data_IF_602718402623
#
_entry.id   IF_602718402623
#
_cell.length_a   1.000
_cell.length_b   1.000
_cell.length_c   1.000
_cell.angle_alpha   90.00
_cell.angle_beta   90.00
_cell.angle_gamma   90.00
#
_symmetry.space_group_name_H-M   'P 1'
#
loop_
_entity.id
_entity.type
_entity.pdbx_description
1 polymer ?
#
# COMPACT_ATOMS: atom_id res chain seq x y z
N UNK A 1 -9.10 -49.85 40.76
CA UNK A 1 -10.34 -49.83 40.35
C UNK A 1 -9.97 -49.49 38.97
N UNK A 2 -10.68 -50.20 38.05
CA UNK A 2 -10.48 -50.31 36.60
C UNK A 2 -12.37 -49.78 35.98
N UNK A 3 -11.89 -48.92 35.06
CA UNK A 3 -12.94 -48.98 34.18
C UNK A 3 -13.22 -49.67 32.71
N UNK A 4 -14.37 -49.81 32.35
CA UNK A 4 -14.52 -50.81 31.35
C UNK A 4 -14.78 -49.83 30.39
N UNK A 5 -14.63 -49.68 29.05
CA UNK A 5 -15.33 -48.84 27.92
C UNK A 5 -16.01 -49.55 27.52
N UNK A 6 -17.51 -49.17 27.44
CA UNK A 6 -18.30 -50.06 26.73
C UNK A 6 -18.19 -50.27 24.54
N UNK A 7 -18.33 -50.25 23.96
CA UNK A 7 -18.51 -50.26 22.81
C UNK A 7 -19.45 -50.71 22.72
N UNK A 8 -20.64 -49.54 21.86
CA UNK A 8 -21.69 -49.32 21.49
C UNK A 8 -21.57 -49.13 20.05
N UNK A 9 -21.77 -50.12 18.88
CA UNK A 9 -22.14 -49.88 17.20
C UNK A 9 -22.28 -48.82 16.82
N UNK A 10 -22.27 -48.00 16.62
CA UNK A 10 -22.88 -47.06 15.66
C UNK A 10 -23.45 -47.34 14.16
N UNK A 11 -24.48 -48.05 13.75
CA UNK A 11 -25.42 -48.15 12.54
C UNK A 11 -24.76 -46.94 11.27
N UNK A 12 -24.15 -47.68 9.65
CA UNK A 12 -23.82 -46.84 9.11
C UNK A 12 -25.13 -46.12 8.66
N UNK A 13 -24.98 -44.57 8.56
CA UNK A 13 -26.10 -43.43 7.49
C UNK A 13 -24.76 -43.37 6.45
N UNK A 14 -25.81 -43.14 5.48
CA UNK A 14 -24.55 -42.55 4.25
C UNK A 14 -24.92 -41.24 3.44
N UNK A 15 -23.96 -40.75 4.22
CA UNK A 15 -23.15 -39.55 3.61
C UNK A 15 -23.28 -39.03 2.14
N UNK A 16 -24.08 -38.88 1.77
CA UNK A 16 -24.33 -38.04 0.16
C UNK A 16 -23.09 -37.22 0.02
N UNK A 17 -22.50 -37.22 -0.94
CA UNK A 17 -21.08 -36.62 -1.10
C UNK A 17 -21.86 -34.96 -1.19
N UNK A 18 -21.19 -34.27 -0.20
CA UNK A 18 -21.26 -32.64 -0.72
C UNK A 18 -21.02 -32.10 -1.72
N UNK A 19 -21.56 -31.51 -2.71
CA UNK A 19 -21.29 -30.69 -4.06
C UNK A 19 -20.20 -29.61 -3.79
N UNK A 20 -19.06 -29.92 -4.36
CA UNK A 20 -18.02 -29.10 -4.51
C UNK A 20 -18.27 -27.84 -4.62
N UNK A 21 -17.97 -26.78 -4.38
CA UNK A 21 -18.41 -25.31 -5.25
C UNK A 21 -17.23 -25.54 -6.45
N UNK A 22 -18.40 -24.70 -7.27
CA UNK A 22 -18.26 -24.50 -8.74
C UNK A 22 -16.35 -24.15 -9.07
N UNK A 23 -15.73 -24.60 -9.56
CA UNK A 23 -14.35 -24.37 -10.05
C UNK A 23 -14.34 -23.24 -10.72
N UNK A 24 -14.05 -21.87 -10.30
CA UNK A 24 -13.92 -20.49 -11.34
C UNK A 24 -12.55 -21.41 -12.02
N UNK A 25 -12.87 -21.12 -13.16
CA UNK A 25 -11.94 -21.06 -14.41
C UNK A 25 -10.78 -20.17 -14.45
N UNK A 26 -10.18 -20.38 -14.34
CA UNK A 26 -9.18 -19.62 -14.74
C UNK A 26 -8.96 -19.38 -16.44
N UNK A 27 -9.41 -17.91 -16.40
CA UNK A 27 -9.85 -17.05 -17.70
C UNK A 27 -9.21 -16.00 -17.17
N UNK A 28 -8.01 -15.23 -17.90
CA UNK A 28 -7.63 -14.27 -17.71
C UNK A 28 -8.84 -13.14 -17.38
N UNK A 29 -8.98 -12.35 -16.86
CA UNK A 29 -10.16 -11.73 -16.79
C UNK A 29 -9.55 -10.26 -16.89
N UNK A 30 -9.72 -9.31 -18.20
CA UNK A 30 -9.48 -8.14 -18.56
C UNK A 30 -10.06 -7.97 -17.23
N UNK A 31 -9.23 -7.08 -16.61
CA UNK A 31 -10.05 -6.29 -15.38
C UNK A 31 -10.98 -5.02 -16.35
N UNK A 32 -12.11 -5.13 -16.04
CA UNK A 32 -13.15 -4.40 -16.35
C UNK A 32 -12.55 -3.04 -15.65
N UNK A 33 -12.76 -2.04 -16.12
CA UNK A 33 -12.47 -0.71 -15.43
C UNK A 33 -13.25 -0.64 -14.35
N UNK A 34 -13.05 0.03 -13.46
CA UNK A 34 -13.92 0.43 -12.54
C UNK A 34 -15.16 1.46 -13.21
N UNK A 35 -16.05 0.93 -13.14
CA UNK A 35 -17.43 1.92 -13.79
C UNK A 35 -17.67 2.70 -12.45
N UNK A 36 -18.02 3.86 -12.24
CA UNK A 36 -19.01 4.68 -11.20
C UNK A 36 -19.59 3.82 -10.66
N UNK A 37 -20.24 2.70 -10.92
CA UNK A 37 -20.59 2.07 -10.22
C UNK A 37 -20.06 1.19 -9.11
N UNK A 38 -18.66 1.10 -9.69
CA UNK A 38 -17.90 0.28 -8.55
C UNK A 38 -17.82 1.14 -7.60
N UNK A 39 -17.37 2.20 -7.42
CA UNK A 39 -17.41 3.19 -6.59
C UNK A 39 -17.74 3.24 -5.42
N UNK A 40 -19.47 3.25 -5.92
CA UNK A 40 -20.74 3.07 -5.21
C UNK A 40 -21.08 2.12 -4.40
N UNK A 41 -20.78 1.07 -4.65
CA UNK A 41 -20.43 -0.81 -4.20
C UNK A 41 -19.43 -1.32 -3.15
N UNK A 42 -19.68 -1.01 -2.45
CA UNK A 42 -18.95 -1.59 -0.82
C UNK A 42 -18.38 -3.05 -1.16
N UNK A 43 -18.88 -4.00 -1.79
CA UNK A 43 -18.34 -5.25 -2.15
C UNK A 43 -17.76 -5.24 -3.31
N UNK A 44 -18.02 -4.61 -4.42
CA UNK A 44 -17.01 -4.67 -5.65
C UNK A 44 -15.81 -3.52 -5.02
N UNK A 45 -16.04 -3.05 -4.53
CA UNK A 45 -14.70 -1.75 -4.12
C UNK A 45 -14.11 -3.27 -3.69
N UNK A 46 -14.39 -4.29 -2.43
CA UNK A 46 -13.29 -4.39 -1.79
C UNK A 46 -12.87 -5.46 -2.39
N UNK A 47 -13.18 -6.18 -2.87
CA UNK A 47 -12.90 -6.84 -4.25
C UNK A 47 -12.00 -6.60 -5.14
N UNK A 48 -12.20 -5.19 -5.61
CA UNK A 48 -11.48 -4.58 -6.76
C UNK A 48 -9.84 -4.24 -5.43
N UNK A 49 -10.10 -4.07 -4.45
CA UNK A 49 -9.02 -3.59 -3.29
C UNK A 49 -8.08 -5.05 -3.24
N UNK A 50 -8.87 -6.13 -2.86
CA UNK A 50 -8.30 -7.80 -2.63
C UNK A 50 -7.53 -7.89 -4.34
N UNK A 51 -7.79 -7.61 -5.60
CA UNK A 51 -7.22 -8.37 -6.77
C UNK A 51 -6.16 -6.96 -7.04
N UNK A 52 -6.32 -5.22 -6.31
CA UNK A 52 -5.07 -4.77 -6.23
C UNK A 52 -4.17 -5.06 -5.26
N UNK A 53 -4.02 -5.68 -4.63
CA UNK A 53 -3.14 -5.88 -3.40
C UNK A 53 -2.63 -6.99 -3.46
N UNK A 54 -3.17 -7.96 -4.32
CA UNK A 54 -2.66 -9.28 -4.92
C UNK A 54 -1.53 -9.05 -5.94
N UNK A 55 -1.60 -8.29 -6.74
CA UNK A 55 -1.12 -7.51 -7.97
C UNK A 55 0.21 -6.78 -7.47
N UNK A 56 0.06 -6.51 -6.69
CA UNK A 56 0.99 -5.46 -5.67
C UNK A 56 2.22 -5.72 -4.78
N UNK A 57 3.02 -7.22 -4.57
CA UNK A 57 3.32 -8.02 -3.70
C UNK A 57 4.48 -6.99 -3.05
N UNK A 58 4.53 -5.49 -4.10
CA UNK A 58 5.99 -4.88 -3.67
C UNK A 58 5.76 -3.37 -4.45
N UNK A 59 6.19 -2.32 -3.98
CA UNK A 59 6.11 -0.86 -4.20
C UNK A 59 6.20 -0.71 -5.75
N UNK A 60 7.17 -1.38 -6.83
CA UNK A 60 7.68 -1.56 -8.10
C UNK A 60 6.30 -2.00 -8.74
N UNK A 61 5.54 -3.18 -8.39
CA UNK A 61 4.37 -3.63 -8.81
C UNK A 61 3.49 -2.87 -8.32
N UNK A 62 2.82 -2.47 -7.14
CA UNK A 62 1.93 -1.14 -7.34
C UNK A 62 1.57 -0.09 -8.00
N UNK A 63 3.03 0.35 -8.54
CA UNK A 63 2.96 1.64 -9.48
C UNK A 63 2.56 1.05 -10.98
N UNK A 64 3.23 -0.26 -10.97
CA UNK A 64 3.03 -0.64 -12.17
C UNK A 64 1.53 -1.43 -12.49
N UNK A 65 0.64 -2.16 -11.21
CA UNK A 65 -0.77 -2.02 -11.05
C UNK A 65 -1.35 -0.71 -11.12
N UNK A 66 -1.02 0.34 -10.64
CA UNK A 66 -1.55 1.45 -11.09
C UNK A 66 -1.80 2.25 -12.39
N UNK A 67 -0.77 2.13 -12.59
CA UNK A 67 -0.55 2.35 -14.14
C UNK A 67 -1.30 2.08 -15.36
N UNK A 68 -1.45 0.76 -15.20
CA UNK A 68 -1.82 -0.65 -16.16
C UNK A 68 -3.53 -0.63 -15.85
N UNK A 69 -3.65 0.08 -14.64
CA UNK A 69 -5.34 0.17 -14.52
C UNK A 69 -6.04 1.51 -15.28
N UNK A 70 -4.86 2.53 -15.05
CA UNK A 70 -5.32 3.57 -14.95
C UNK A 70 -5.08 3.95 -16.66
N UNK A 71 -4.29 3.27 -17.59
CA UNK A 71 -3.93 2.73 -19.57
C UNK A 71 -4.95 2.02 -19.57
N UNK A 72 -6.11 1.68 -18.59
CA UNK A 72 -7.62 0.88 -18.95
C UNK A 72 -8.58 2.23 -18.80
N UNK A 73 -8.47 2.96 -18.48
CA UNK A 73 -9.72 4.39 -18.41
C UNK A 73 -8.96 5.18 -19.10
N UNK A 74 -7.74 5.62 -20.15
CA UNK A 74 -7.58 6.36 -21.67
C UNK A 74 -6.29 7.00 -20.50
N UNK A 75 -5.82 7.11 -19.57
CA UNK A 75 -4.56 7.66 -19.18
C UNK A 75 -3.28 7.60 -20.02
N UNK A 76 -2.25 8.00 -20.46
CA UNK A 76 -0.80 8.00 -20.89
C UNK A 76 -0.05 8.26 -20.20
N UNK A 77 1.12 7.23 -20.69
CA UNK A 77 2.82 7.43 -19.60
C UNK A 77 3.25 8.87 -20.65
N UNK A 78 3.31 9.60 -19.58
CA UNK A 78 4.59 10.34 -20.01
C UNK A 78 5.92 9.96 -19.82
N UNK A 79 6.80 10.74 -20.27
CA UNK A 79 8.38 10.51 -20.45
C UNK A 79 8.73 11.22 -19.52
N UNK A 80 9.53 11.03 -18.20
CA UNK A 80 9.88 12.42 -17.36
C UNK A 80 11.59 12.94 -18.21
N UNK A 81 12.22 12.25 -18.78
CA UNK A 81 13.18 12.33 -19.45
C UNK A 81 13.10 13.44 -20.66
N UNK A 82 12.04 13.80 -20.88
CA UNK A 82 12.04 14.97 -22.24
C UNK A 82 11.22 15.96 -22.06
N UNK A 83 11.44 17.10 -22.32
CA UNK A 83 10.47 18.31 -22.18
C UNK A 83 8.79 17.74 -22.79
N UNK A 84 7.91 18.76 -21.62
CA UNK A 84 6.69 18.28 -21.50
C UNK A 84 5.74 19.69 -22.41
N UNK A 85 6.61 20.62 -22.93
CA UNK A 85 5.77 21.79 -22.82
C UNK A 85 5.29 21.21 -24.80
N UNK A 86 3.79 21.58 -25.08
CA UNK A 86 3.25 21.09 -26.11
C UNK A 86 2.90 19.66 -26.46
N UNK A 87 2.94 19.03 -25.93
CA UNK A 87 2.39 17.33 -25.89
C UNK A 87 2.66 16.77 -24.86
N UNK A 88 1.67 17.15 -23.74
CA UNK A 88 1.51 16.21 -22.66
C UNK A 88 0.08 15.75 -22.81
N UNK A 89 -0.41 14.54 -22.41
CA UNK A 89 -1.58 14.25 -22.47
C UNK A 89 -2.15 14.93 -21.14
N UNK A 90 -3.03 14.57 -21.50
CA UNK A 90 -4.39 15.62 -20.44
C UNK A 90 -4.53 14.52 -19.30
N UNK A 91 -4.42 12.99 -19.65
CA UNK A 91 -4.73 12.25 -18.64
C UNK A 91 -3.62 11.58 -19.26
N UNK A 92 -3.05 11.60 -17.72
CA UNK A 92 -1.45 11.26 -17.86
C UNK A 92 -0.79 10.40 -16.35
N UNK A 93 -0.02 9.57 -17.03
CA UNK A 93 0.85 9.34 -15.24
C UNK A 93 2.25 9.64 -15.95
N UNK A 94 3.64 9.20 -15.02
CA UNK A 94 4.77 9.22 -14.44
C UNK A 94 5.13 7.94 -13.40
N UNK A 95 6.14 6.92 -13.92
CA UNK A 95 6.51 6.22 -12.76
C UNK A 95 7.72 6.69 -12.48
N UNK A 96 8.54 7.09 -11.01
CA UNK A 96 10.06 6.86 -11.06
C UNK A 96 10.04 5.97 -9.67
N UNK A 97 10.73 4.60 -9.82
CA UNK A 97 11.09 3.88 -9.16
C UNK A 97 9.62 2.70 -8.58
N UNK A 98 9.37 2.86 -7.06
CA UNK A 98 7.87 2.10 -6.93
C UNK A 98 7.28 3.20 -6.29
N UNK A 99 7.63 4.63 -6.94
CA UNK A 99 6.39 6.25 -6.74
C UNK A 99 5.62 5.99 -8.20
N UNK A 100 4.00 6.23 -8.23
CA UNK A 100 3.70 6.94 -9.31
C UNK A 100 2.81 7.64 -9.12
N UNK A 101 3.14 9.38 -10.31
CA UNK A 101 2.06 9.93 -10.13
C UNK A 101 1.16 10.26 -11.57
N UNK A 102 -0.24 10.07 -11.50
CA UNK A 102 -1.20 10.65 -12.52
C UNK A 102 -2.18 11.97 -12.18
N UNK A 103 -2.05 12.26 -12.92
CA UNK A 103 -3.12 13.61 -13.58
C UNK A 103 -4.32 13.83 -14.58
N UNK A 104 -5.20 14.46 -14.55
CA UNK A 104 -6.48 14.68 -15.27
C UNK A 104 -6.12 16.85 -15.21
N UNK A 105 -6.03 16.75 -16.23
CA UNK A 105 -5.47 18.78 -16.40
C UNK A 105 -7.18 18.86 -17.04
N UNK A 106 -7.47 19.84 -16.89
CA UNK A 106 -8.60 20.87 -17.26
C UNK A 106 -8.16 21.68 -18.62
N UNK A 107 -9.51 21.49 -19.30
CA UNK A 107 -8.72 22.13 -20.72
C UNK A 107 -8.16 23.17 -20.64
N UNK A 108 -8.94 24.33 -19.98
CA UNK A 108 -8.07 25.33 -19.48
C UNK A 108 -8.15 25.79 -17.98
N UNK A 109 -7.11 26.65 -17.29
CA UNK A 109 -7.10 26.60 -16.27
C UNK A 109 -8.03 27.94 -15.45
N UNK A 110 -8.74 27.98 -14.55
CA UNK A 110 -9.42 28.76 -14.46
C UNK A 110 -8.51 30.01 -13.65
N UNK A 111 -8.99 31.40 -13.77
CA UNK A 111 -8.27 32.44 -12.56
C UNK A 111 -8.68 31.84 -11.30
N UNK A 112 -7.59 31.71 -10.54
CA UNK A 112 -7.98 31.74 -9.09
C UNK A 112 -7.66 30.05 -8.74
N UNK A 113 -7.55 29.02 -9.76
CA UNK A 113 -7.35 27.79 -9.24
C UNK A 113 -6.35 27.50 -8.69
N UNK A 114 -6.53 26.23 -7.86
CA UNK A 114 -5.08 25.77 -7.77
C UNK A 114 -4.84 24.10 -8.20
N UNK A 115 -4.14 23.61 -7.09
CA UNK A 115 -4.29 21.76 -7.92
C UNK A 115 -4.82 20.72 -6.61
N UNK A 116 -5.59 19.88 -7.16
CA UNK A 116 -5.81 18.73 -6.17
C UNK A 116 -5.20 17.82 -6.14
N UNK A 117 -4.53 17.76 -4.89
CA UNK A 117 -3.56 16.70 -4.82
C UNK A 117 -4.14 15.96 -3.60
N UNK A 118 -3.67 14.04 -4.33
CA UNK A 118 -3.90 12.91 -3.05
C UNK A 118 -2.60 12.70 -3.31
N UNK A 119 -2.12 12.38 -1.92
CA UNK A 119 -1.11 11.49 -1.86
C UNK A 119 -0.62 10.25 -1.06
N UNK A 120 -0.31 9.61 -1.65
CA UNK A 120 -0.05 8.30 -0.76
C UNK A 120 1.16 7.61 -0.59
N UNK A 121 1.49 6.25 -0.37
CA UNK A 121 2.93 5.63 -0.66
C UNK A 121 2.32 3.99 -0.76
N UNK A 122 3.37 3.61 -1.78
CA UNK A 122 3.10 2.29 -2.28
C UNK A 122 4.08 1.12 -1.48
N UNK A 123 5.27 1.53 -0.89
CA UNK A 123 6.08 0.81 0.11
C UNK A 123 5.41 0.18 1.26
N UNK A 124 5.86 -1.24 2.51
CA UNK A 124 5.15 -1.37 3.05
C UNK A 124 6.33 -2.28 3.69
N UNK A 125 6.60 -2.30 5.00
CA UNK A 125 7.25 -3.17 6.15
C UNK A 125 7.53 -4.77 5.85
N UNK A 126 8.57 -4.82 5.63
CA UNK A 126 9.23 -6.11 4.32
C UNK A 126 10.68 -6.60 5.46
N UNK A 127 11.15 -7.53 4.73
CA UNK A 127 12.66 -8.00 4.70
C UNK A 127 12.85 -8.16 3.39
N UNK A 128 14.08 -6.67 3.29
CA UNK A 128 14.81 -6.70 2.07
C UNK A 128 16.01 -7.70 1.79
N UNK A 129 16.02 -8.63 0.28
CA UNK A 129 17.48 -9.18 0.14
C UNK A 129 18.31 -8.18 0.28
N UNK A 130 19.73 -8.91 1.04
CA UNK A 130 21.07 -8.16 0.69
C UNK A 130 22.05 -9.07 -0.30
N UNK A 131 22.68 -7.98 -0.66
CA UNK A 131 23.54 -8.96 -2.00
C UNK A 131 24.41 -9.84 -1.22
N UNK A 132 24.84 -10.69 -2.29
CA UNK A 132 25.04 -12.69 -1.73
C UNK A 132 23.65 -13.20 -0.75
N UNK A 133 22.58 -13.19 -1.21
CA UNK A 133 21.31 -13.41 -0.80
C UNK A 133 20.70 -14.40 0.09
N UNK A 134 22.06 -15.69 -0.51
CA UNK A 134 22.06 -17.09 -0.09
C UNK A 134 23.06 -17.29 0.87
N UNK A 135 23.27 -18.00 2.28
CA UNK A 135 24.23 -18.27 2.88
C UNK A 135 22.96 -19.67 3.85
N UNK A 136 24.45 -20.46 4.19
CA UNK A 136 24.18 -21.64 4.76
C UNK A 136 24.82 -21.89 6.09
N UNK A 137 23.58 -22.40 6.72
CA UNK A 137 23.51 -22.62 8.09
C UNK A 137 23.32 -23.86 8.64
N UNK A 138 23.68 -24.56 9.30
CA UNK A 138 23.33 -25.88 9.95
C UNK A 138 22.34 -26.82 9.00
N UNK A 139 22.94 -27.13 7.91
CA UNK A 139 22.54 -27.71 6.92
C UNK A 139 21.29 -27.33 6.42
N UNK A 140 20.76 -25.85 6.27
CA UNK A 140 19.77 -25.43 6.10
C UNK A 140 20.33 -23.96 4.93
N UNK A 141 19.88 -23.71 3.46
CA UNK A 141 20.12 -22.37 2.80
C UNK A 141 19.00 -21.68 3.07
N UNK A 142 19.45 -20.58 3.49
CA UNK A 142 18.86 -19.20 3.72
C UNK A 142 18.69 -18.08 3.42
N UNK A 143 17.51 -17.13 3.27
CA UNK A 143 18.07 -15.79 2.22
C UNK A 143 18.83 -14.56 3.35
N UNK A 144 19.62 -14.07 2.77
CA UNK A 144 20.23 -13.38 3.77
C UNK A 144 19.79 -11.49 3.46
N UNK A 145 18.57 -11.20 4.40
CA UNK A 145 18.04 -10.32 4.07
C UNK A 145 17.94 -9.53 5.19
N UNK A 146 17.81 -8.09 5.14
CA UNK A 146 17.53 -7.00 6.08
C UNK A 146 16.21 -6.39 6.29
N UNK A 147 15.84 -5.66 7.74
CA UNK A 147 14.41 -5.46 8.02
C UNK A 147 14.40 -4.23 7.13
N UNK A 148 13.21 -4.12 6.73
CA UNK A 148 13.13 -2.44 5.79
C UNK A 148 11.58 -2.28 6.43
N UNK A 149 11.76 -0.82 6.78
CA UNK A 149 10.85 -0.23 7.90
C UNK A 149 10.44 -0.62 9.50
N UNK A 150 9.34 -1.07 9.63
CA UNK A 150 9.16 -0.80 11.10
C UNK A 150 8.30 -1.94 11.14
N UNK A 151 8.62 -3.26 10.74
CA UNK A 151 7.69 -4.15 10.62
C UNK A 151 7.11 -4.33 12.15
N UNK A 152 6.02 -5.41 12.70
CA UNK A 152 5.81 -6.16 13.50
C UNK A 152 6.72 -7.35 13.89
N UNK A 153 7.11 -7.70 14.09
CA UNK A 153 8.42 -8.87 13.78
C UNK A 153 7.68 -10.32 13.73
N UNK A 154 6.93 -10.28 14.67
CA UNK A 154 6.31 -12.00 14.94
C UNK A 154 5.59 -12.32 14.31
N UNK A 155 5.38 -11.77 13.60
CA UNK A 155 3.89 -11.83 13.09
C UNK A 155 4.16 -12.20 11.20
N UNK A 156 5.80 -12.21 11.43
CA UNK A 156 6.18 -12.87 9.92
C UNK A 156 6.84 -14.12 10.03
N UNK A 157 7.03 -14.73 11.46
CA UNK A 157 6.82 -16.09 11.71
C UNK A 157 6.21 -17.00 11.41
N UNK A 158 6.24 -18.43 11.49
CA UNK A 158 5.35 -19.14 10.35
C UNK A 158 4.81 -18.72 9.19
N UNK A 159 4.87 -17.92 8.93
CA UNK A 159 4.27 -17.63 7.05
C UNK A 159 5.06 -18.05 5.95
N UNK A 160 3.97 -18.09 5.32
CA UNK A 160 5.04 -18.66 3.57
C UNK A 160 4.76 -16.85 3.00
N UNK A 161 6.35 -16.81 2.80
CA UNK A 161 6.88 -15.67 2.21
C UNK A 161 7.17 -16.23 0.86
N UNK A 162 6.76 -14.98 -0.18
CA UNK A 162 7.43 -14.85 -1.42
C UNK A 162 8.38 -13.63 -1.56
N UNK A 163 9.13 -13.83 -2.41
CA UNK A 163 10.08 -12.48 -3.08
C UNK A 163 9.39 -12.12 -3.98
N UNK A 164 9.28 -10.51 -4.47
CA UNK A 164 9.16 -9.49 -5.30
C UNK A 164 9.89 -8.29 -5.11
N UNK A 165 10.37 -7.96 -6.44
CA UNK A 165 10.65 -6.44 -6.90
C UNK A 165 11.05 -6.04 -8.12
N UNK A 166 12.38 -5.90 -8.40
CA UNK A 166 13.08 -5.70 -9.42
C UNK A 166 14.35 -6.31 -9.74
N UNK A 167 14.68 -6.76 -10.90
CA UNK A 167 16.11 -6.96 -11.05
C UNK A 167 16.57 -5.79 -12.27
N UNK A 168 17.68 -5.38 -12.12
CA UNK A 168 18.25 -4.67 -12.67
C UNK A 168 19.88 -5.16 -13.82
N UNK A 169 19.50 -5.33 -15.33
CA UNK A 169 20.56 -6.09 -16.15
C UNK A 169 22.06 -4.89 -16.42
N UNK A 170 22.86 -5.16 -16.75
CA UNK A 170 23.97 -5.20 -17.06
C UNK A 170 23.64 -3.67 -18.29
N UNK A 171 22.89 -3.65 -19.15
CA UNK A 171 22.32 -2.76 -20.41
C UNK A 171 21.41 -1.91 -19.60
N UNK A 172 20.99 -1.85 -18.91
CA UNK A 172 19.80 -0.72 -17.61
C UNK A 172 18.44 -1.76 -17.63
N UNK A 173 17.99 -2.27 -18.32
CA UNK A 173 16.69 -3.21 -18.63
C UNK A 173 16.14 -3.22 -17.04
N UNK A 174 14.88 -3.11 -16.80
CA UNK A 174 14.62 -3.48 -15.50
C UNK A 174 13.42 -4.22 -15.75
N UNK A 175 13.33 -5.34 -14.50
CA UNK A 175 12.62 -6.64 -14.42
C UNK A 175 11.82 -7.08 -13.67
N UNK A 176 10.53 -6.69 -13.47
CA UNK A 176 9.65 -7.22 -12.24
C UNK A 176 10.04 -8.61 -12.02
N UNK A 177 9.96 -9.42 -10.85
CA UNK A 177 10.12 -10.44 -10.05
C UNK A 177 9.17 -10.89 -9.10
N UNK A 178 8.54 -11.94 -9.54
CA UNK A 178 7.54 -12.01 -8.99
C UNK A 178 7.33 -13.71 -7.99
N UNK A 179 7.65 -14.01 -6.99
CA UNK A 179 7.37 -15.50 -6.45
C UNK A 179 6.09 -15.94 -6.28
N UNK A 180 6.00 -17.88 -6.00
CA UNK A 180 5.29 -18.16 -5.03
C UNK A 180 5.79 -17.95 -3.70
N UNK A 181 5.13 -19.07 -2.59
CA UNK A 181 5.55 -19.54 -1.03
C UNK A 181 6.66 -20.25 -1.73
N UNK A 182 8.03 -19.26 -1.07
CA UNK A 182 9.69 -20.06 -1.46
C UNK A 182 10.38 -19.97 -0.17
N UNK A 183 9.52 -19.21 0.89
CA UNK A 183 10.45 -18.78 1.67
C UNK A 183 9.58 -19.08 3.50
N UNK A 184 10.26 -19.14 4.82
CA UNK A 184 9.74 -18.84 5.82
C UNK A 184 10.87 -19.01 6.93
N UNK A 185 10.41 -17.80 7.61
CA UNK A 185 11.19 -17.09 8.48
C UNK A 185 10.24 -18.45 10.51
N UNK A 186 10.96 -19.61 10.64
CA UNK A 186 10.83 -20.44 11.29
C UNK A 186 10.58 -20.05 12.70
N UNK A 187 9.80 -20.16 13.47
CA UNK A 187 9.78 -20.04 15.07
C UNK A 187 10.34 -20.82 15.54
N UNK A 188 11.21 -20.62 17.21
CA UNK A 188 11.50 -21.52 17.90
C UNK A 188 10.51 -22.59 18.51
N UNK A 189 10.19 -23.96 18.34
CA UNK A 189 9.44 -24.75 19.42
C UNK A 189 9.30 -24.01 20.90
N UNK A 190 8.44 -24.37 21.61
CA UNK A 190 8.39 -24.24 23.31
C UNK A 190 9.22 -24.96 23.79
N UNK A 191 9.38 -26.17 23.15
CA UNK A 191 10.32 -27.72 23.46
C UNK A 191 11.95 -27.28 23.64
N UNK A 192 12.23 -25.95 22.91
CA UNK A 192 13.80 -25.66 22.73
C UNK A 192 13.65 -24.07 23.83
N UNK A 193 12.75 -23.91 23.89
CA UNK A 193 12.82 -22.48 24.44
C UNK A 193 11.63 -22.14 24.98
N UNK A 194 11.21 -22.66 26.92
CA UNK A 194 10.18 -22.22 27.49
C UNK A 194 9.89 -20.87 27.85
N UNK A 195 10.58 -20.21 27.73
CA UNK A 195 10.26 -18.76 27.98
C UNK A 195 9.40 -18.19 26.79
N UNK A 196 9.46 -18.71 25.81
CA UNK A 196 8.83 -18.16 24.49
C UNK A 196 7.52 -17.55 24.57
N UNK A 197 6.69 -17.98 25.17
CA UNK A 197 5.51 -17.64 25.13
C UNK A 197 5.45 -16.34 26.13
N UNK A 198 6.04 -16.02 27.04
CA UNK A 198 6.66 -14.99 28.11
C UNK A 198 7.34 -13.80 27.38
N UNK A 199 8.20 -14.10 26.63
CA UNK A 199 9.04 -13.29 26.40
C UNK A 199 9.65 -13.53 24.81
N UNK A 200 9.25 -12.69 23.77
CA UNK A 200 9.70 -13.38 22.70
C UNK A 200 10.68 -11.97 22.57
N UNK A 201 11.96 -12.25 22.03
CA UNK A 201 12.94 -11.49 21.81
C UNK A 201 13.35 -11.81 20.10
N UNK A 202 13.68 -10.90 19.16
CA UNK A 202 14.30 -11.01 18.00
C UNK A 202 14.82 -10.28 17.80
N UNK A 203 16.53 -10.74 17.45
CA UNK A 203 17.88 -10.34 16.77
C UNK A 203 17.31 -10.35 15.63
N UNK A 204 17.22 -9.00 15.01
CA UNK A 204 16.97 -8.93 13.52
C UNK A 204 18.34 -9.17 12.51
N UNK A 205 19.25 -9.97 13.13
CA UNK A 205 20.68 -10.66 12.58
C UNK A 205 20.46 -11.95 11.98
N UNK A 206 19.93 -12.71 13.21
CA UNK A 206 19.83 -13.96 13.45
C UNK A 206 18.62 -14.39 13.14
N UNK A 207 17.68 -14.07 13.85
CA UNK A 207 16.49 -14.45 14.08
C UNK A 207 15.39 -14.25 12.89
N UNK A 208 15.66 -13.76 11.70
CA UNK A 208 14.97 -13.23 10.51
C UNK A 208 15.14 -13.39 9.44
N UNK A 209 16.27 -14.72 9.25
CA UNK A 209 16.71 -14.96 7.48
C UNK A 209 15.65 -15.99 7.57
N UNK A 210 14.82 -15.82 6.09
CA UNK A 210 14.10 -17.15 5.75
C UNK A 210 14.52 -18.12 5.86
N UNK A 211 14.15 -19.33 6.00
CA UNK A 211 14.62 -20.66 5.18
C UNK A 211 14.43 -20.71 3.83
N UNK A 212 15.21 -21.18 3.07
CA UNK A 212 14.44 -21.39 1.69
C UNK A 212 15.14 -22.84 1.10
N UNK A 213 15.55 -23.12 1.34
CA UNK A 213 16.11 -24.87 1.37
C UNK A 213 16.79 -25.68 2.54
N UNK A 214 17.27 -27.06 1.90
CA UNK A 214 18.07 -27.82 2.40
C UNK A 214 19.24 -27.13 1.80
N UNK A 215 20.27 -27.22 2.27
CA UNK A 215 21.74 -27.44 1.58
C UNK A 215 21.90 -28.18 1.29
N UNK A 216 22.16 -28.47 -0.26
CA UNK A 216 23.27 -29.64 -1.01
C UNK A 216 24.43 -29.51 -1.04
N UNK A 217 24.98 -30.61 -1.60
CA UNK A 217 26.18 -30.59 -2.01
C UNK A 217 27.20 -28.82 -2.48
N UNK A 218 25.94 -28.74 -3.46
CA UNK A 218 26.20 -27.52 -4.79
C UNK A 218 25.27 -26.37 -4.50
N UNK A 219 25.17 -25.89 -3.18
CA UNK A 219 24.39 -25.04 -2.86
C UNK A 219 25.38 -23.54 -3.07
N UNK A 220 25.29 -22.75 -4.11
CA UNK A 220 25.70 -21.60 -4.36
C UNK A 220 25.15 -20.41 -4.02
N UNK A 221 26.65 -19.32 -3.27
CA UNK A 221 26.12 -18.54 -2.84
C UNK A 221 24.90 -17.29 -3.29
N UNK A 222 24.58 -17.56 -4.80
CA UNK A 222 24.10 -16.57 -5.90
C UNK A 222 22.54 -17.33 -5.84
N UNK A 223 22.56 -18.39 -5.19
CA UNK A 223 21.27 -19.38 -5.71
C UNK A 223 20.11 -18.54 -5.45
N UNK A 224 19.61 -17.64 -4.95
CA UNK A 224 18.63 -16.76 -4.83
C UNK A 224 18.42 -16.01 -5.85
N UNK A 225 19.47 -14.98 -6.35
CA UNK A 225 19.49 -14.27 -7.72
C UNK A 225 19.11 -15.06 -8.63
N UNK A 226 20.07 -16.18 -9.02
CA UNK A 226 19.79 -16.95 -10.11
C UNK A 226 18.41 -17.27 -10.06
N UNK A 227 17.62 -18.18 -8.91
CA UNK A 227 16.46 -18.40 -8.97
C UNK A 227 15.36 -16.99 -9.71
N UNK A 228 15.84 -16.03 -9.03
CA UNK A 228 14.90 -15.09 -9.36
C UNK A 228 14.85 -14.73 -11.06
N UNK A 229 16.35 -14.73 -11.48
CA UNK A 229 16.76 -14.46 -12.99
C UNK A 229 15.89 -15.74 -13.72
N UNK A 230 15.89 -16.56 -13.45
CA UNK A 230 15.22 -18.24 -14.07
C UNK A 230 14.07 -17.53 -14.24
N UNK A 231 12.59 -16.67 -13.34
CA UNK A 231 11.92 -16.89 -13.24
C UNK A 231 11.62 -15.50 -14.26
N UNK A 232 12.56 -14.60 -13.72
CA UNK A 232 12.07 -13.26 -15.17
C UNK A 232 12.73 -13.70 -16.53
N UNK A 233 13.45 -14.28 -16.75
CA UNK A 233 13.74 -15.02 -17.99
C UNK A 233 15.10 -13.89 -18.42
N UNK A 234 16.09 -13.83 -17.81
CA UNK A 234 17.39 -12.85 -17.57
C UNK A 234 18.25 -14.22 -17.43
N UNK A 235 19.69 -14.32 -18.14
CA UNK A 235 20.70 -15.19 -17.82
C UNK A 235 20.96 -14.06 -16.63
N UNK A 236 21.41 -14.94 -15.47
CA UNK A 236 22.10 -14.55 -14.42
C UNK A 236 23.58 -13.91 -14.38
N UNK A 237 24.29 -14.01 -15.86
CA UNK A 237 25.52 -13.54 -15.76
C UNK A 237 25.51 -11.71 -15.78
N UNK A 238 23.93 -11.50 -17.02
CA UNK A 238 23.78 -10.07 -16.80
C UNK A 238 22.70 -9.63 -15.73
N UNK A 239 22.61 -9.90 -14.49
CA UNK A 239 22.15 -9.68 -13.09
C UNK A 239 23.05 -8.58 -13.09
N UNK A 240 22.53 -7.15 -12.72
CA UNK A 240 23.65 -5.74 -12.57
C UNK A 240 23.49 -5.58 -10.78
N UNK A 241 22.08 -6.00 -10.39
CA UNK A 241 21.42 -5.48 -9.41
C UNK A 241 19.83 -5.74 -9.26
N UNK A 242 19.31 -5.88 -7.80
CA UNK A 242 17.92 -6.02 -7.62
C UNK A 242 17.75 -5.25 -6.30
N UNK A 243 16.42 -5.34 -6.54
CA UNK A 243 15.10 -4.43 -4.93
C UNK A 243 14.26 -5.11 -5.18
N UNK A 244 14.77 -6.48 -4.01
CA UNK A 244 13.91 -7.54 -3.94
C UNK A 244 13.70 -7.23 -2.81
N UNK A 245 12.04 -7.95 -2.15
CA UNK A 245 11.58 -8.25 -1.01
C UNK A 245 10.65 -8.97 -1.07
N UNK A 246 10.89 -9.20 0.69
CA UNK A 246 9.74 -10.69 0.81
C UNK A 246 8.14 -10.05 0.93
N UNK A 247 7.71 -10.88 0.43
CA UNK A 247 6.06 -10.39 1.21
C UNK A 247 5.27 -12.15 1.50
N UNK A 248 4.39 -11.66 2.13
CA UNK A 248 3.18 -13.00 2.67
C UNK A 248 2.40 -13.01 1.22
N UNK A 249 2.41 -14.21 1.42
CA UNK A 249 1.97 -15.10 0.02
C UNK A 249 0.42 -15.24 0.24
N UNK A 250 -0.25 -15.21 1.56
CA UNK A 250 -1.42 -15.37 2.28
C UNK A 250 -2.46 -14.57 1.67
N UNK A 251 -3.24 -14.35 0.56
CA UNK A 251 -3.98 -14.00 0.02
C UNK A 251 -4.64 -12.78 0.99
N UNK A 252 -5.58 -11.68 0.82
CA UNK A 252 -6.76 -11.17 1.51
C UNK A 252 -7.72 -11.51 1.23
N UNK A 253 -8.44 -11.86 2.44
CA UNK A 253 -9.64 -12.74 2.69
C UNK A 253 -11.02 -11.62 3.51
N UNK A 254 -11.79 -11.25 3.10
CA UNK A 254 -13.07 -10.73 4.28
C UNK A 254 -13.26 -11.72 5.34
N UNK A 255 -13.24 -11.73 6.81
CA UNK A 255 -13.45 -12.60 7.61
C UNK A 255 -14.72 -11.39 8.98
N UNK A 256 -14.63 -12.46 9.88
CA UNK A 256 -15.87 -11.64 10.79
C UNK A 256 -17.07 -12.34 10.89
N UNK A 257 -18.32 -12.11 12.13
CA UNK A 257 -19.22 -12.70 12.12
C UNK A 257 -20.52 -12.61 10.76
N UNK A 258 -20.34 -11.13 10.72
CA UNK A 258 -20.87 -10.76 8.99
C UNK A 258 -20.37 -10.24 7.77
N UNK A 259 -19.15 -10.69 7.50
CA UNK A 259 -18.06 -10.59 6.73
C UNK A 259 -17.08 -8.76 6.82
N UNK A 260 -17.74 -8.12 7.81
CA UNK A 260 -17.50 -7.01 7.84
C UNK A 260 -15.92 -6.61 7.98
N UNK A 261 -14.88 -7.69 8.07
CA UNK A 261 -13.24 -6.98 8.49
C UNK A 261 -12.70 -7.65 6.87
N UNK A 262 -11.62 -6.95 6.34
CA UNK A 262 -10.38 -7.48 5.54
C UNK A 262 -9.32 -7.71 6.48
N UNK A 263 -9.04 -9.18 6.31
CA UNK A 263 -7.11 -9.22 6.37
C UNK A 263 -6.58 -8.96 5.26
N UNK A 264 -5.49 -8.58 5.36
CA UNK A 264 -4.20 -8.90 4.06
C UNK A 264 -3.18 -8.25 4.77
N UNK A 265 -2.04 -8.22 4.11
CA UNK A 265 -0.59 -7.54 4.50
C UNK A 265 -0.71 -6.30 3.77
N UNK A 266 -0.03 -5.38 3.96
CA UNK A 266 0.22 -3.87 3.06
C UNK A 266 -1.66 -2.98 2.58
N UNK A 267 -2.30 -2.97 3.77
CA UNK A 267 -3.52 -2.33 4.06
C UNK A 267 -2.79 -1.21 4.01
N UNK A 268 -1.98 -0.99 5.03
CA UNK A 268 -0.84 0.15 5.17
C UNK A 268 0.33 0.44 3.89
N UNK A 269 0.39 0.91 2.78
CA UNK A 269 -0.86 2.21 2.41
C UNK A 269 -1.70 1.77 1.30
N UNK A 270 -1.06 0.86 0.43
CA UNK A 270 -2.07 0.59 -0.41
C UNK A 270 -3.62 0.62 -0.54
N UNK A 271 -4.16 0.30 0.91
CA UNK A 271 -5.64 0.60 0.49
C UNK A 271 -6.12 2.38 0.61
N UNK A 272 -5.29 3.31 1.37
CA UNK A 272 -5.29 4.86 0.47
C UNK A 272 -4.69 4.94 -1.25
N UNK A 273 -3.59 3.82 -1.50
CA UNK A 273 -3.32 4.22 -3.17
C UNK A 273 -4.11 3.53 -4.07
N UNK A 274 -4.86 2.49 -3.63
CA UNK A 274 -6.40 2.12 -4.13
C UNK A 274 -7.31 2.91 -3.90
N UNK A 275 -7.70 3.98 -3.04
CA UNK A 275 -8.68 4.93 -2.37
C UNK A 275 -8.63 5.68 -3.72
N UNK A 276 -7.51 6.32 -3.91
CA UNK A 276 -6.95 7.26 -5.07
C UNK A 276 -7.21 7.49 -6.38
N UNK A 277 -6.77 5.46 -6.55
CA UNK A 277 -6.89 5.28 -7.91
C UNK A 277 -8.13 5.10 -8.36
N UNK A 278 -9.27 4.24 -7.39
CA UNK A 278 -10.78 4.01 -7.64
C UNK A 278 -11.14 5.28 -8.02
N UNK A 279 -10.91 6.27 -7.53
CA UNK A 279 -11.80 7.92 -7.34
C UNK A 279 -11.29 8.68 -8.45
N UNK A 280 -9.82 7.83 -8.78
CA UNK A 280 -9.62 8.66 -10.39
C UNK A 280 -10.18 8.21 -11.62
N UNK A 281 -10.11 6.80 -11.53
CA UNK A 281 -11.23 6.04 -12.35
C UNK A 281 -12.64 6.08 -12.49
N UNK A 282 -12.61 6.89 -11.63
CA UNK A 282 -14.41 7.22 -11.92
C UNK A 282 -14.52 8.72 -12.39
N UNK A 283 -13.50 9.37 -11.84
CA UNK A 283 -13.78 10.07 -12.48
C UNK A 283 -13.47 10.29 -13.74
N UNK A 284 -12.51 9.63 -14.64
CA UNK A 284 -12.45 8.97 -15.87
C UNK A 284 -13.56 8.45 -16.71
N UNK A 285 -14.39 7.69 -16.13
CA UNK A 285 -15.39 7.18 -16.58
C UNK A 285 -16.52 8.20 -17.14
N UNK A 286 -16.78 8.62 -15.80
CA UNK A 286 -18.25 10.04 -15.73
C UNK A 286 -18.12 10.34 -16.77
N UNK A 287 -16.47 11.20 -17.43
CA UNK A 287 -16.13 11.74 -18.76
C UNK A 287 -16.48 13.29 -18.48
N UNK A 288 -16.51 13.64 -16.82
CA UNK A 288 -16.72 14.68 -16.38
C UNK A 288 -14.55 15.76 -16.51
N UNK A 289 -14.67 16.24 -16.65
CA UNK A 289 -13.86 17.01 -17.23
C UNK A 289 -13.38 17.83 -15.64
N UNK A 290 -12.26 17.58 -14.89
CA UNK A 290 -12.03 18.47 -13.82
C UNK A 290 -11.93 20.08 -13.92
N UNK A 291 -12.30 20.84 -13.26
CA UNK A 291 -12.30 22.36 -13.07
C UNK A 291 -10.84 23.01 -12.76
N UNK A 292 -10.39 22.32 -11.92
CA UNK A 292 -8.71 22.27 -11.67
C UNK A 292 -8.21 21.08 -12.14
N UNK A 293 -6.64 21.02 -11.57
CA UNK A 293 -5.69 19.77 -12.14
C UNK A 293 -5.89 18.88 -10.48
N UNK A 294 -6.02 17.72 -11.04
CA UNK A 294 -6.23 17.11 -10.19
C UNK A 294 -5.10 15.76 -10.47
N UNK A 295 -4.77 15.69 -8.98
CA UNK A 295 -3.45 14.54 -9.04
C UNK A 295 -3.74 13.62 -8.02
N UNK A 296 -3.25 12.56 -8.18
CA UNK A 296 -2.69 11.54 -7.77
C UNK A 296 -1.31 11.03 -7.66
N UNK A 297 -0.49 11.22 -6.34
CA UNK A 297 0.48 10.65 -6.24
C UNK A 297 0.89 9.94 -5.15
N UNK A 298 1.20 8.48 -5.29
CA UNK A 298 1.76 7.56 -4.40
C UNK A 298 3.56 7.43 -4.39
N UNK A 299 4.30 7.64 -3.19
CA UNK A 299 5.87 7.66 -3.20
C UNK A 299 6.30 6.49 -2.63
N UNK A 300 7.09 5.81 -2.95
CA UNK A 300 7.90 4.95 -2.36
C UNK A 300 9.20 4.90 -1.33
N UNK A 301 9.22 4.34 -0.37
CA UNK A 301 9.77 4.27 0.77
C UNK A 301 9.51 5.69 1.71
N UNK A 302 8.58 5.33 2.15
CA UNK A 302 7.35 6.06 3.16
C UNK A 302 8.09 5.42 4.61
N UNK A 303 8.29 3.88 4.49
CA UNK A 303 8.13 3.43 5.93
C UNK A 303 9.69 3.34 6.14
N UNK A 304 11.22 4.39 5.30
CA UNK A 304 11.96 4.23 5.52
C UNK A 304 12.46 5.89 5.87
N UNK A 305 11.65 6.93 6.10
CA UNK A 305 11.65 8.31 5.73
C UNK A 305 11.68 9.02 5.26
N UNK A 306 11.09 8.74 3.39
CA UNK A 306 11.18 9.63 2.44
C UNK A 306 12.33 10.45 2.02
N UNK A 307 13.10 10.04 2.46
CA UNK A 307 14.83 10.94 2.14
C UNK A 307 15.12 10.31 0.80
N UNK A 308 14.39 10.14 -0.33
CA UNK A 308 15.03 9.83 -1.19
C UNK A 308 14.46 10.09 -2.78
N UNK A 309 14.88 9.90 -4.17
CA UNK A 309 14.19 10.52 -5.12
C UNK A 309 13.06 10.50 -5.71
N UNK A 310 12.69 9.22 -4.92
CA UNK A 310 10.86 9.00 -5.61
C UNK A 310 10.25 8.58 -3.71
N UNK A 311 10.52 9.04 -2.73
CA UNK A 311 10.01 9.46 -1.49
C UNK A 311 9.31 10.65 -1.34
N UNK A 312 8.51 11.10 -0.50
CA UNK A 312 7.97 12.63 -0.27
C UNK A 312 8.94 13.60 -0.18
N UNK A 313 10.20 13.55 0.43
CA UNK A 313 10.84 14.45 0.72
C UNK A 313 11.86 14.29 -0.35
N UNK A 314 11.87 13.64 -1.61
CA UNK A 314 12.59 13.96 -2.70
C UNK A 314 11.79 14.70 -3.48
N UNK A 315 12.64 15.23 -5.11
CA UNK A 315 12.03 16.56 -5.88
C UNK A 315 10.49 15.61 -6.68
N UNK A 316 10.21 14.54 -6.60
CA UNK A 316 9.30 14.18 -7.48
C UNK A 316 7.97 15.34 -7.26
N UNK A 317 7.25 15.02 -6.43
CA UNK A 317 6.16 16.43 -6.18
C UNK A 317 6.49 17.00 -6.96
N UNK A 318 7.22 17.85 -6.60
CA UNK A 318 7.46 19.48 -6.70
C UNK A 318 7.93 19.59 -8.15
N UNK A 319 8.91 18.88 -8.78
CA UNK A 319 9.20 18.56 -10.21
C UNK A 319 7.87 18.75 -11.26
N UNK A 320 7.25 17.32 -10.75
CA UNK A 320 5.76 17.26 -11.40
C UNK A 320 5.00 19.01 -11.34
N UNK A 321 4.46 19.33 -10.14
CA UNK A 321 3.99 20.56 -9.81
C UNK A 321 4.00 21.85 -11.02
N UNK A 322 5.50 21.70 -10.74
CA UNK A 322 6.33 22.84 -12.07
C UNK A 322 5.78 22.64 -13.13
N UNK A 323 6.81 21.21 -13.57
CA UNK A 323 6.41 20.59 -14.92
C UNK A 323 4.87 21.02 -15.53
N UNK A 324 3.79 20.80 -14.82
CA UNK A 324 2.00 21.11 -14.89
C UNK A 324 2.01 22.14 -14.98
N UNK A 325 2.28 23.04 -14.37
CA UNK A 325 2.38 24.39 -14.10
C UNK A 325 2.54 24.88 -15.44
N UNK A 326 3.65 24.92 -16.07
CA UNK A 326 4.35 25.37 -17.44
C UNK A 326 3.73 24.79 -18.06
N UNK A 327 3.39 23.47 -18.51
CA UNK A 327 1.90 23.14 -19.71
C UNK A 327 1.01 23.57 -19.77
N UNK A 328 0.27 24.02 -18.36
CA UNK A 328 -0.96 25.05 -18.16
C UNK A 328 -0.69 26.62 -18.57
N UNK A 329 0.35 26.93 -18.92
CA UNK A 329 0.99 28.52 -19.16
C UNK A 329 1.41 29.04 -18.27
N UNK A 330 1.53 28.77 -16.89
CA UNK A 330 1.46 29.30 -15.47
C UNK A 330 3.22 29.61 -15.59
N UNK A 331 3.79 30.40 -15.40
CA UNK A 331 4.98 30.74 -15.42
C UNK A 331 5.83 31.53 -13.85
N UNK A 332 7.25 31.43 -13.51
CA UNK A 332 7.90 32.46 -12.82
C UNK A 332 7.29 32.70 -11.53
N UNK A 333 6.89 33.71 -10.73
CA UNK A 333 6.02 33.52 -10.06
C UNK A 333 4.22 33.43 -9.44
N UNK A 334 4.11 33.42 -10.79
CA UNK A 334 2.55 32.85 -10.98
C UNK A 334 2.45 31.66 -10.79
N UNK A 335 3.49 30.48 -10.56
CA UNK A 335 3.83 29.24 -10.01
C UNK A 335 3.59 29.06 -8.66
N UNK A 336 4.58 30.17 -7.78
CA UNK A 336 4.15 30.03 -6.09
C UNK A 336 2.71 30.03 -6.21
N UNK A 337 2.35 31.46 -6.52
CA UNK A 337 1.24 31.57 -6.75
C UNK A 337 -0.41 30.11 -6.55
N UNK A 338 0.17 29.56 -7.34
CA UNK A 338 -0.62 28.49 -8.20
C UNK A 338 -0.42 27.57 -6.78
N UNK A 339 0.53 27.21 -6.23
CA UNK A 339 1.13 26.19 -5.13
C UNK A 339 0.56 26.92 -4.14
N UNK A 340 0.33 28.06 -3.84
CA UNK A 340 0.06 28.55 -2.86
C UNK A 340 -1.60 28.29 -2.25
N UNK A 341 -2.47 28.05 -3.84
CA UNK A 341 -3.95 28.21 -3.50
C UNK A 341 -3.52 26.42 -3.62
N UNK A 342 -3.03 25.75 -3.98
CA UNK A 342 -3.03 24.40 -4.10
C UNK A 342 -3.56 23.70 -2.87
N UNK A 343 -4.38 22.42 -2.36
CA UNK A 343 -4.20 21.97 -1.52
C UNK A 343 -4.07 20.42 -1.56
N UNK A 344 -3.44 19.59 -0.48
CA UNK A 344 -3.22 18.04 -0.65
C UNK A 344 -3.92 17.56 0.65
N UNK A 345 -4.59 16.36 0.00
CA UNK A 345 -4.79 15.05 0.83
C UNK A 345 -3.46 13.98 0.75
N UNK A 346 -3.00 14.10 2.28
CA UNK A 346 -2.01 12.91 2.59
C UNK A 346 -3.23 12.19 2.98
N UNK A 347 -3.21 10.73 2.64
CA UNK A 347 -4.11 9.58 2.93
C UNK A 347 -3.24 8.57 2.99
N UNK A 348 -3.06 8.19 3.93
CA UNK A 348 -2.57 7.21 5.14
C UNK A 348 -3.31 6.17 5.65
N UNK A 349 -3.03 5.05 6.43
CA UNK A 349 -3.45 4.74 7.16
C UNK A 349 -3.31 5.33 8.47
N UNK A 350 -4.43 5.36 9.76
CA UNK A 350 -4.42 4.86 11.05
C UNK A 350 -4.78 4.40 11.95
N UNK A 351 -4.73 4.43 13.41
CA UNK A 351 -4.73 3.33 14.22
C UNK A 351 -6.21 3.38 14.70
N UNK A 352 -6.82 2.02 14.39
CA UNK A 352 -8.17 2.18 15.59
C UNK A 352 -7.82 1.47 16.77
N UNK A 353 -9.20 2.30 17.83
CA UNK A 353 -8.62 1.62 19.06
C UNK A 353 -8.41 0.11 19.39
N UNK A 354 -7.52 -0.36 19.71
CA UNK A 354 -7.21 -1.70 20.22
C UNK A 354 -7.82 -2.05 21.27
N UNK A 355 -9.10 -2.93 21.56
CA UNK A 355 -9.96 -3.39 22.25
C UNK A 355 -8.62 -3.58 23.94
N UNK A 356 -7.60 -4.65 23.47
CA UNK A 356 -7.02 -5.02 25.00
C UNK A 356 -5.91 -4.18 25.00
N UNK A 357 -5.69 -3.31 23.99
CA UNK A 357 -4.90 -2.18 24.49
C UNK A 357 -5.68 -0.57 24.63
N UNK A 358 -6.66 -0.54 25.07
CA UNK A 358 -7.62 0.77 25.00
C UNK A 358 -6.76 2.06 25.46
N UNK A 359 -6.65 1.87 26.99
CA UNK A 359 -5.08 2.65 27.44
C UNK A 359 -4.02 3.26 26.90
N UNK A 360 -3.79 3.01 25.67
CA UNK A 360 -2.61 3.12 24.67
C UNK A 360 -3.38 4.61 24.25
N UNK A 361 -4.94 4.29 23.78
CA UNK A 361 -4.98 6.03 22.86
C UNK A 361 -5.58 6.69 23.39
N UNK A 362 -6.48 7.63 23.09
CA UNK A 362 -6.56 8.97 24.03
C UNK A 362 -8.05 8.35 24.14
N UNK A 363 -8.81 8.99 25.59
CA UNK A 363 -9.88 8.24 26.11
C UNK A 363 -11.04 8.86 25.57
N UNK A 364 -10.76 9.77 25.13
CA UNK A 364 -12.23 10.48 24.85
C UNK A 364 -12.30 10.41 23.01
N UNK A 365 -11.20 10.42 22.19
CA UNK A 365 -11.23 10.23 20.70
C UNK A 365 -10.99 9.08 21.17
N UNK A 366 -11.99 7.90 19.86
CA UNK A 366 -11.42 6.36 19.83
C UNK A 366 -12.26 5.97 18.83
N UNK A 367 -11.99 6.32 17.90
CA UNK A 367 -12.11 5.81 16.59
C UNK A 367 -11.92 3.99 16.22
N UNK A 368 -13.04 3.58 15.33
CA UNK A 368 -13.26 2.22 15.25
C UNK A 368 -13.49 2.38 13.47
N UNK A 369 -12.89 0.61 13.50
CA UNK A 369 -13.16 0.15 12.29
C UNK A 369 -14.27 -0.05 11.64
N UNK A 370 -15.14 0.53 10.51
CA UNK A 370 -16.04 0.71 10.06
C UNK A 370 -16.97 2.35 10.15
N UNK A 371 -16.54 3.07 10.83
CA UNK A 371 -16.85 3.80 11.17
C UNK A 371 -16.81 5.22 10.25
N UNK A 372 -15.80 5.29 9.66
CA UNK A 372 -15.70 6.30 8.48
C UNK A 372 -13.75 6.50 8.82
N UNK A 373 -13.41 6.93 7.63
CA UNK A 373 -11.66 7.29 7.23
C UNK A 373 -11.60 8.65 8.81
N UNK A 374 -10.28 8.39 8.85
CA UNK A 374 -10.10 9.39 10.02
C UNK A 374 -9.17 10.37 9.56
N UNK A 375 -9.82 11.66 10.77
CA UNK A 375 -9.19 12.82 10.14
C UNK A 375 -7.85 12.91 11.25
N UNK A 376 -6.55 13.26 10.89
CA UNK A 376 -5.58 13.05 11.81
C UNK A 376 -4.64 14.30 12.38
N UNK A 377 -4.86 14.76 13.45
CA UNK A 377 -4.88 16.13 14.02
C UNK A 377 -3.69 15.63 15.43
N UNK A 378 -2.31 16.62 14.95
CA UNK A 378 -1.27 16.45 15.79
C UNK A 378 -1.26 17.59 16.37
N UNK A 379 -0.68 18.03 17.74
CA UNK A 379 -0.65 19.76 17.97
C UNK A 379 1.40 19.59 18.24
N UNK A 380 1.84 18.95 17.51
CA UNK A 380 3.29 18.56 17.06
C UNK A 380 3.65 18.55 15.78
N UNK A 381 2.38 18.83 15.01
CA UNK A 381 2.52 18.46 13.43
C UNK A 381 3.34 17.52 12.98
N UNK A 382 2.76 16.16 13.79
CA UNK A 382 3.42 14.69 13.13
C UNK A 382 2.35 14.35 11.88
N UNK A 383 1.10 15.37 11.86
CA UNK A 383 0.23 15.54 11.27
C UNK A 383 -0.12 16.85 10.75
N UNK A 384 -0.28 17.38 9.49
CA UNK A 384 0.05 18.45 8.61
C UNK A 384 -1.32 19.09 8.85
N UNK A 385 -2.31 18.31 9.24
CA UNK A 385 -3.75 18.88 9.19
C UNK A 385 -3.79 20.00 10.60
N UNK A 386 -4.79 21.23 9.78
CA UNK A 386 -5.00 22.30 10.70
C UNK A 386 -6.52 22.74 10.74
N UNK A 387 -7.27 24.04 11.01
CA UNK A 387 -8.15 24.10 11.13
C UNK A 387 -8.58 24.57 9.64
N UNK A 388 -8.12 24.53 8.60
CA UNK A 388 -8.35 25.03 7.02
C UNK A 388 -8.23 23.73 6.59
N UNK A 389 -7.30 23.13 6.51
CA UNK A 389 -7.31 21.41 6.04
C UNK A 389 -8.52 20.45 6.68
N UNK A 390 -8.80 20.71 8.06
CA UNK A 390 -10.24 19.76 8.56
C UNK A 390 -11.41 20.48 7.84
N UNK A 391 -11.60 21.62 7.62
CA UNK A 391 -12.40 22.28 6.80
C UNK A 391 -12.36 21.60 5.20
N UNK A 392 -11.83 21.58 4.59
CA UNK A 392 -11.57 20.86 3.00
C UNK A 392 -12.17 19.52 3.59
N UNK A 393 -11.94 19.13 4.33
CA UNK A 393 -12.24 17.45 4.44
C UNK A 393 -13.62 17.26 4.80
N UNK A 394 -13.65 18.07 5.58
CA UNK A 394 -15.30 18.00 6.52
C UNK A 394 -16.24 18.02 4.94
N UNK A 395 -15.84 19.02 3.93
CA UNK A 395 -16.53 19.31 3.11
C UNK A 395 -16.73 18.17 2.24
N UNK A 396 -15.78 17.69 1.80
CA UNK A 396 -15.23 16.35 0.92
C UNK A 396 -16.86 15.20 1.30
N UNK A 397 -15.90 14.85 2.79
CA UNK A 397 -17.23 13.78 3.31
C UNK A 397 -18.58 14.70 3.22
N UNK A 398 -18.76 15.86 3.15
CA UNK A 398 -20.43 15.75 3.64
C UNK A 398 -21.13 15.82 1.62
N UNK A 399 -20.33 16.06 1.22
CA UNK A 399 -20.72 15.98 -0.14
C UNK A 399 -20.51 15.22 -0.82
N UNK A 400 -19.79 13.75 -0.12
CA UNK A 400 -19.90 12.26 -0.43
C UNK A 400 -20.88 11.65 0.03
N UNK A 401 -21.55 12.34 1.35
CA UNK A 401 -22.66 11.49 2.27
C UNK A 401 -21.80 10.58 2.74
N UNK A 402 -20.51 10.83 3.50
CA UNK A 402 -19.79 9.94 3.98
C UNK A 402 -19.23 10.19 5.55
N UNK A 403 -19.20 9.03 6.52
CA UNK A 403 -19.11 9.12 7.90
C UNK A 403 -17.32 10.04 8.10
N UNK A 404 -16.43 10.68 8.70
CA UNK A 404 -15.76 10.57 9.38
C UNK A 404 -15.18 11.02 10.93
N UNK A 405 -14.18 10.21 11.19
CA UNK A 405 -13.85 10.03 12.79
C UNK A 405 -12.38 10.90 12.75
N UNK A 406 -12.68 11.79 13.71
CA UNK A 406 -10.83 12.57 14.54
C UNK A 406 -10.05 11.19 15.07
N UNK A 407 -8.79 11.74 14.59
CA UNK A 407 -7.74 10.56 15.21
C UNK A 407 -6.84 11.68 16.28
N UNK A 408 -6.62 11.94 17.42
CA UNK A 408 -5.41 12.28 18.00
C UNK A 408 -4.29 11.10 19.11
N UNK A 409 -3.30 11.27 18.89
CA UNK A 409 -2.55 10.83 19.66
C UNK A 409 -2.65 10.65 21.37
N UNK A 410 -2.32 9.57 21.97
CA UNK A 410 -2.48 9.78 23.50
C UNK A 410 -1.16 10.49 23.90
N UNK A 411 -0.88 11.36 24.72
CA UNK A 411 -0.38 12.32 25.12
C UNK A 411 1.29 11.61 25.83
N UNK A 412 0.42 10.56 26.41
CA UNK A 412 2.09 9.36 26.82
C UNK A 412 2.68 8.10 25.97
N UNK A 413 1.82 8.47 24.72
CA UNK A 413 2.69 7.84 23.40
C UNK A 413 3.12 8.71 22.20
N UNK A 414 4.29 7.92 22.19
CA UNK A 414 4.71 8.96 20.60
C UNK A 414 3.95 8.89 19.29
N UNK A 415 3.51 9.69 18.45
CA UNK A 415 2.74 9.69 17.71
C UNK A 415 3.92 9.49 16.34
N UNK A 416 3.22 8.93 15.13
CA UNK A 416 3.92 8.61 14.08
C UNK A 416 4.22 9.74 13.14
N UNK A 417 4.14 9.66 12.25
CA UNK A 417 4.15 10.45 10.86
C UNK A 417 4.12 10.41 9.53
N UNK A 418 3.84 10.55 8.60
CA UNK A 418 3.10 10.56 7.35
C UNK A 418 3.62 11.75 6.51
N UNK A 419 3.85 11.46 5.15
CA UNK A 419 4.15 11.98 4.32
C UNK A 419 3.51 13.52 4.34
N UNK A 420 2.34 13.76 4.63
CA UNK A 420 1.56 14.79 4.94
C UNK A 420 2.34 16.14 5.21
N UNK A 421 3.10 16.53 6.62
CA UNK A 421 4.39 17.07 6.99
C UNK A 421 5.38 17.98 5.82
N UNK A 422 5.62 16.81 5.05
CA UNK A 422 6.55 16.96 4.61
C UNK A 422 6.28 17.72 3.26
N UNK A 423 5.61 17.13 2.64
CA UNK A 423 4.49 18.06 1.70
C UNK A 423 4.37 19.47 2.33
N UNK A 424 3.91 19.85 3.03
CA UNK A 424 3.38 20.74 3.71
C UNK A 424 4.90 21.65 4.15
N UNK A 425 5.71 21.28 4.63
CA UNK A 425 6.89 22.21 4.62
C UNK A 425 7.56 22.48 3.17
N UNK A 426 7.87 21.21 1.94
CA UNK A 426 8.67 22.06 1.45
C UNK A 426 8.11 22.38 0.10
N UNK A 427 6.57 22.82 0.00
CA UNK A 427 5.49 23.26 -0.83
C UNK A 427 4.95 24.31 -0.58
N UNK A 428 5.09 24.42 0.57
CA UNK A 428 3.65 25.56 1.26
C UNK A 428 1.91 25.05 1.05
N UNK A 429 1.95 24.15 0.71
CA UNK A 429 0.68 23.73 0.39
C UNK A 429 0.08 23.45 1.63
N UNK A 430 -1.09 23.72 1.54
CA UNK A 430 -2.26 23.35 2.87
C UNK A 430 -2.97 21.79 2.48
N UNK A 431 -2.14 21.20 3.62
CA UNK A 431 -2.50 19.72 4.00
C UNK A 431 -3.14 19.27 5.15
N UNK A 432 -3.78 18.62 4.36
CA UNK A 432 -5.08 17.42 5.49
C UNK A 432 -4.40 15.89 5.51
N UNK A 433 -4.04 15.49 6.89
CA UNK A 433 -4.13 13.97 6.58
C UNK A 433 -5.19 13.45 7.50
N UNK A 434 -5.18 12.02 6.30
CA UNK A 434 -6.51 11.04 6.74
C UNK A 434 -6.28 9.79 6.46
N UNK A 435 -6.99 8.83 6.84
CA UNK A 435 -7.05 7.59 6.50
C UNK A 435 -8.13 6.38 6.78
N UNK A 436 -7.81 5.27 6.23
CA UNK A 436 -8.45 4.20 6.96
C UNK A 436 -8.11 3.80 8.33
N UNK A 437 -8.67 3.67 9.41
CA UNK A 437 -8.35 3.01 10.31
C UNK A 437 -8.32 1.31 10.41
N UNK A 438 -6.81 1.17 11.02
CA UNK A 438 -6.36 -0.35 11.30
C UNK A 438 -6.23 -1.28 12.59
N UNK A 439 -6.57 -1.82 12.52
CA UNK A 439 -5.71 -2.84 13.81
C UNK A 439 -4.37 -3.78 13.47
N UNK A 440 -3.47 -3.95 14.07
CA UNK A 440 -2.12 -4.70 13.59
C UNK A 440 -1.28 -3.89 12.45
N UNK A 441 -1.33 -2.66 12.44
CA UNK A 441 -0.96 -2.16 11.04
C UNK A 441 1.19 -2.53 11.38
N UNK A 442 1.66 -2.63 9.94
CA UNK A 442 3.01 -3.30 9.99
C UNK A 442 3.10 -4.93 10.28
N UNK A 443 1.66 -5.32 10.31
CA UNK A 443 1.51 -6.66 10.16
C UNK A 443 2.30 -7.44 9.27
N UNK A 444 2.23 -8.88 8.85
CA UNK A 444 2.06 -9.62 7.92
C UNK A 444 0.69 -10.16 7.39
N UNK A 445 -0.39 -9.23 8.46
CA UNK A 445 -1.41 -10.08 8.68
C UNK A 445 -2.06 -8.54 9.20
N UNK A 446 -2.63 -7.27 8.27
CA UNK A 446 -3.23 -6.34 9.20
C UNK A 446 -4.66 -6.18 8.87
N UNK A 447 -5.56 -5.85 9.78
CA UNK A 447 -7.00 -5.85 9.99
C UNK A 447 -7.74 -4.71 9.55
N UNK A 448 -8.63 -4.27 8.51
CA UNK A 448 -9.24 -3.06 8.21
C UNK A 448 -10.72 -3.54 8.07
N UNK A 449 -11.84 -2.39 7.99
CA UNK A 449 -13.47 -2.22 7.77
C UNK A 449 -13.18 -2.27 6.24
N UNK A 450 -14.46 -3.16 5.91
CA UNK A 450 -14.59 -3.27 4.43
C UNK A 450 -15.61 -2.27 4.10
N UNK A 451 -15.89 -0.99 5.15
CA UNK A 451 -16.50 0.04 4.53
C UNK A 451 -15.89 1.43 4.29
N UNK A 452 -14.69 1.60 5.22
CA UNK A 452 -13.61 2.60 5.47
C UNK A 452 -12.92 2.94 3.91
N UNK A 453 -12.60 1.84 3.50
CA UNK A 453 -11.88 2.07 2.11
C UNK A 453 -12.46 2.79 1.19
N UNK A 454 -14.12 2.19 0.83
CA UNK A 454 -15.13 3.02 -0.42
C UNK A 454 -15.46 4.21 -0.20
N UNK A 455 -15.44 4.65 1.58
CA UNK A 455 -15.79 6.01 1.66
C UNK A 455 -14.43 6.90 2.02
N UNK A 456 -13.57 6.46 2.08
CA UNK A 456 -12.54 7.37 1.53
C UNK A 456 -12.28 7.79 -0.08
N UNK A 457 -12.29 6.84 -0.63
CA UNK A 457 -12.29 6.99 -2.02
C UNK A 457 -13.14 7.82 -2.65
N UNK A 458 -14.27 7.84 -2.06
CA UNK A 458 -16.24 8.64 -1.97
C UNK A 458 -15.59 9.72 -1.50
N UNK A 459 -14.82 10.36 -0.74
CA UNK A 459 -14.66 11.52 -0.43
C UNK A 459 -13.34 11.93 -1.43
N UNK A 460 -12.21 11.38 -1.37
CA UNK A 460 -10.86 11.67 -2.23
C UNK A 460 -11.73 12.21 -3.86
N UNK A 461 -12.92 11.52 -4.03
CA UNK A 461 -13.42 11.99 -5.54
C UNK A 461 -14.07 13.23 -5.42
N UNK A 462 -15.29 13.49 -4.66
CA UNK A 462 -15.53 14.38 -3.84
C UNK A 462 -14.86 15.74 -3.93
N UNK A 463 -13.90 15.40 -3.29
CA UNK A 463 -12.36 16.72 -2.97
C UNK A 463 -11.96 17.25 -4.46
N UNK A 464 -11.89 16.02 -5.22
CA UNK A 464 -11.33 16.27 -6.75
C UNK A 464 -12.84 17.12 -7.68
N UNK A 465 -13.61 16.84 -7.23
CA UNK A 465 -15.06 17.66 -7.61
C UNK A 465 -15.14 18.67 -7.24
N UNK A 466 -14.31 19.74 -6.05
CA UNK A 466 -14.44 20.62 -5.65
C UNK A 466 -14.96 21.20 -4.50
N UNK A 467 -15.52 19.99 -3.61
CA UNK A 467 -16.35 20.07 -2.69
C UNK A 467 -15.07 21.00 -1.51
#
# INVERSE_FOLDING_TARGET
MGYRWKTGAMTDAASTPASAPPSRRSGALAADAVTGETLWDDDAYTDSLIDFITASPSSYHAAAEVARRLEGVGFARADETVSWEGDLPRRGYVIRDGAIAAWALPETLPAGAGMRIVGAHTDSPALKLKPAAALVRSGWQLINAEVYGGPLLASFLDRELGLAGRLTTRDGAVHLVRTGPIARVAQIAPHLDRSVNDTLHLDRQTHLLPLWSLAGPDAAPDAVETHLCEIAGIDPAELAGHDVLTFPTQAPARFGRDGEFLASSRLDNLSSVHAGLAALEALAAVGTEPTEPVILIAFDHEEVGSATRSGADGPFLETLLRRLAAVLGVRGDAVDALLARSTCVSADAGHSVHPAHAHLHDPVVQPLINHGPLLKINAQQRYATDAVGAAIWARACAAAGVPSQDFVSNNAVPCGSTIGPITATRLGITTVDVGVPLLSMHSAREMGGVKDGPWLARALHAYWLGA
#
